data_IF_837576841647
#
_entry.id   IF_837576841647
#
_cell.length_a   1.000
_cell.length_b   1.000
_cell.length_c   1.000
_cell.angle_alpha   90.00
_cell.angle_beta   90.00
_cell.angle_gamma   90.00
#
_symmetry.space_group_name_H-M   'P 1'
#
loop_
_entity.id
_entity.type
_entity.pdbx_description
1 polymer ?
#
# COMPACT_ATOMS: atom_id res chain seq x y z
N UNK A 1 3.89 -10.43 9.44
CA UNK A 1 4.29 -9.29 9.22
C UNK A 1 3.13 -8.49 9.24
N UNK A 2 3.27 -7.46 9.47
CA UNK A 2 2.03 -6.39 9.50
C UNK A 2 1.91 -5.83 8.25
N UNK A 3 0.55 -6.15 7.31
CA UNK A 3 0.30 -5.54 6.27
C UNK A 3 0.35 -4.30 6.25
N UNK A 4 0.51 -3.33 7.23
CA UNK A 4 0.65 -1.57 7.23
C UNK A 4 2.27 -1.32 7.50
N UNK A 5 3.14 -2.04 7.55
CA UNK A 5 4.67 -2.02 7.40
C UNK A 5 5.01 -2.63 6.46
N UNK A 6 4.34 -3.14 5.35
CA UNK A 6 4.30 -3.49 4.35
C UNK A 6 4.28 -1.88 3.27
N UNK A 7 2.80 -1.66 3.58
CA UNK A 7 2.29 -0.63 2.95
C UNK A 7 3.35 0.99 2.78
N UNK A 8 3.79 0.97 4.32
CA UNK A 8 4.76 2.16 4.79
C UNK A 8 6.30 1.75 3.64
N UNK A 9 6.37 0.93 3.93
CA UNK A 9 8.07 0.29 2.91
C UNK A 9 7.84 1.05 1.75
N UNK A 10 6.85 0.06 1.01
CA UNK A 10 6.30 0.85 -0.29
C UNK A 10 6.30 2.72 -0.34
N UNK A 11 5.82 3.17 0.50
CA UNK A 11 5.80 4.78 -0.02
C UNK A 11 7.51 5.17 0.78
N UNK A 12 7.68 4.51 1.54
CA UNK A 12 9.42 5.19 2.10
C UNK A 12 10.63 4.86 1.13
N UNK A 13 9.98 3.61 0.15
CA UNK A 13 10.59 2.97 -0.90
C UNK A 13 10.83 4.54 -1.67
N UNK A 14 9.23 4.69 -2.26
CA UNK A 14 9.35 5.61 -3.15
C UNK A 14 9.88 7.03 -3.03
N UNK A 15 10.15 7.74 -1.18
CA UNK A 15 10.62 8.84 -0.86
C UNK A 15 9.18 9.73 -0.85
N UNK A 16 8.34 8.94 -0.77
CA UNK A 16 6.82 9.73 -1.14
C UNK A 16 5.76 9.97 0.71
N UNK A 17 5.41 11.49 0.77
CA UNK A 17 4.36 11.82 1.55
C UNK A 17 3.29 10.73 1.75
N UNK A 18 2.62 10.54 3.06
CA UNK A 18 1.43 9.83 2.79
C UNK A 18 0.43 10.02 1.41
N UNK A 19 0.39 11.60 1.92
CA UNK A 19 -0.38 12.33 0.83
C UNK A 19 0.27 11.83 -1.22
N UNK A 20 1.67 12.45 -0.93
CA UNK A 20 1.79 12.06 -2.80
C UNK A 20 1.95 10.56 -3.10
N UNK A 21 1.94 9.72 -2.04
CA UNK A 21 1.61 8.45 -1.97
C UNK A 21 0.13 7.85 -2.27
N UNK A 22 -1.17 9.27 -1.88
CA UNK A 22 -2.21 8.71 -2.07
C UNK A 22 -2.76 8.90 -3.50
N UNK A 23 -2.07 10.55 -3.94
CA UNK A 23 -1.72 11.05 -5.02
C UNK A 23 -1.24 9.77 -6.08
N UNK A 24 -0.02 9.38 -5.90
CA UNK A 24 0.25 8.56 -7.19
C UNK A 24 -0.95 7.08 -7.43
N UNK A 25 -1.19 6.60 -6.21
CA UNK A 25 -2.48 5.38 -6.84
C UNK A 25 -3.78 6.16 -6.72
N UNK A 26 -4.26 6.97 -6.72
CA UNK A 26 -5.42 7.70 -7.36
C UNK A 26 -6.32 7.02 -6.58
N UNK A 27 -6.09 7.25 -4.65
CA UNK A 27 -6.73 7.37 -3.66
C UNK A 27 -6.65 8.40 -2.82
N UNK A 28 -7.57 8.46 -1.61
CA UNK A 28 -7.56 9.57 -0.70
C UNK A 28 -6.27 9.45 0.30
N UNK A 29 -5.76 10.59 0.88
CA UNK A 29 -4.50 10.95 1.77
C UNK A 29 -5.50 9.79 3.49
N UNK A 30 -6.53 9.84 3.41
CA UNK A 30 -7.13 9.40 4.85
C UNK A 30 -7.30 7.95 4.57
N UNK A 31 -7.77 7.29 2.77
CA UNK A 31 -7.74 6.14 2.52
C UNK A 31 -5.93 5.56 2.87
N UNK A 32 -5.00 5.93 2.62
CA UNK A 32 -3.70 5.90 3.18
C UNK A 32 -2.98 5.67 4.35
N UNK A 33 -4.22 6.71 5.31
CA UNK A 33 -3.34 6.92 6.38
C UNK A 33 -3.82 6.06 7.49
N UNK A 34 -5.43 5.33 6.65
CA UNK A 34 -6.37 4.67 7.73
C UNK A 34 -5.61 2.93 7.31
N UNK A 35 -4.99 2.21 6.09
CA UNK A 35 -4.23 1.53 6.00
C UNK A 35 -2.38 1.62 6.73
N UNK A 36 -2.14 2.48 6.80
CA UNK A 36 -0.47 2.38 7.36
C UNK A 36 -1.24 2.74 9.10
N UNK A 37 -1.96 2.57 9.42
CA UNK A 37 -2.88 3.08 10.92
C UNK A 37 -3.41 1.23 11.41
N UNK A 38 -3.53 0.18 10.18
CA UNK A 38 -4.35 -0.29 11.10
C UNK A 38 -5.65 -0.70 11.44
N UNK A 39 -6.68 0.05 10.51
CA UNK A 39 -7.72 0.65 10.78
C UNK A 39 -8.53 0.25 9.99
N UNK A 40 -8.30 -0.03 8.74
CA UNK A 40 -8.48 -1.06 7.50
C UNK A 40 -7.49 -1.78 6.59
N UNK A 41 -7.95 -2.74 5.62
CA UNK A 41 -7.45 -3.43 4.96
C UNK A 41 -7.95 -2.66 3.50
N UNK A 42 -6.59 -2.77 2.53
CA UNK A 42 -6.62 -2.63 1.30
C UNK A 42 -7.78 -3.45 0.42
N UNK A 43 -9.03 -2.82 0.07
CA UNK A 43 -9.64 -4.44 -0.79
C UNK A 43 -9.32 -4.67 -2.27
N UNK A 44 -9.62 -5.70 -3.12
CA UNK A 44 -8.97 -5.73 -4.12
C UNK A 44 -8.80 -4.74 -5.30
N UNK A 45 -9.76 -3.75 -5.50
CA UNK A 45 -9.70 -2.61 -6.23
C UNK A 45 -8.12 -1.58 -5.99
N UNK A 46 -7.77 -1.66 -4.38
CA UNK A 46 -6.97 -0.71 -4.03
C UNK A 46 -5.42 -1.63 -3.92
N UNK A 47 -5.34 -2.75 -3.77
CA UNK A 47 -4.65 -3.85 -3.95
C UNK A 47 -3.98 -3.71 -5.46
N UNK A 48 -5.26 -3.77 -6.26
CA UNK A 48 -4.46 -3.41 -7.53
C UNK A 48 -3.76 -2.74 -8.45
N UNK A 49 -4.21 -1.41 -7.80
CA UNK A 49 -3.70 -0.03 -8.03
C UNK A 49 -1.85 0.30 -7.09
N UNK A 50 -1.98 -0.35 -6.22
CA UNK A 50 -0.71 -0.54 -5.49
C UNK A 50 0.24 -1.45 -6.19
N UNK A 51 0.14 -2.58 -6.50
CA UNK A 51 0.27 -3.60 -7.65
C UNK A 51 0.90 -3.07 -8.98
N UNK A 52 -0.05 -2.40 -9.63
CA UNK A 52 0.52 -1.57 -10.68
C UNK A 52 1.60 -0.21 -10.10
N UNK A 53 1.12 0.41 -9.11
CA UNK A 53 2.27 1.21 -8.98
C UNK A 53 3.72 0.63 -9.01
N UNK A 54 3.86 -0.36 -7.63
CA UNK A 54 5.00 -0.72 -7.34
C UNK A 54 5.81 -1.50 -8.71
N UNK A 55 4.84 -2.20 -9.74
CA UNK A 55 5.19 -2.94 -10.84
C UNK A 55 5.89 -1.37 -11.58
N UNK A 56 5.53 -0.11 -11.60
CA UNK A 56 5.55 1.01 -12.48
C UNK A 56 7.24 1.48 -11.64
N UNK A 57 7.24 1.68 -10.49
CA UNK A 57 8.57 1.98 -9.56
C UNK A 57 9.53 1.13 -9.74
N UNK A 58 9.22 -0.28 -10.28
CA UNK A 58 10.16 -1.75 -10.13
C UNK A 58 10.35 -2.05 -8.50
N UNK A 59 9.42 -1.74 -7.71
CA UNK A 59 9.28 -2.24 -6.17
C UNK A 59 8.93 -3.64 -5.79
N UNK A 60 9.55 -4.80 -5.64
CA UNK A 60 9.15 -5.89 -5.18
C UNK A 60 8.17 -6.55 -4.63
N UNK A 61 6.68 -6.32 -4.81
CA UNK A 61 5.31 -6.31 -4.36
C UNK A 61 4.79 -7.86 -4.76
N UNK A 62 4.23 -8.69 -3.83
CA UNK A 62 2.74 -8.99 -4.09
C UNK A 62 1.77 -9.32 -3.25
N UNK A 63 0.63 -9.46 -3.61
CA UNK A 63 -0.72 -9.34 -3.00
C UNK A 63 -0.70 -10.22 -2.15
N UNK A 64 0.07 -11.48 -2.17
CA UNK A 64 -0.04 -12.44 -1.30
C UNK A 64 0.71 -11.95 0.01
N UNK A 65 1.59 -11.13 0.34
CA UNK A 65 2.20 -10.30 1.72
C UNK A 65 0.91 -9.59 2.43
N UNK A 66 0.17 -9.48 1.67
CA UNK A 66 -1.10 -8.51 2.29
C UNK A 66 -2.47 -9.79 2.78
N UNK A 67 -2.49 -10.90 2.60
CA UNK A 67 -3.23 -11.86 2.89
C UNK A 67 -3.13 -12.83 3.70
N UNK A 68 -1.82 -13.42 4.13
CA UNK A 68 -0.83 -14.16 4.35
C UNK A 68 -1.27 -14.36 5.81
N UNK A 69 -1.68 -13.63 6.56
CA UNK A 69 -2.00 -13.49 8.02
C UNK A 69 -3.59 -13.92 8.96
N UNK A 70 -4.02 -14.68 8.42
CA UNK A 70 -5.83 -15.01 8.24
C UNK A 70 -4.89 -16.56 9.13
N UNK A 71 -3.71 -17.11 9.10
CA UNK A 71 -3.67 -18.43 9.76
C UNK A 71 -2.59 -18.12 10.74
#
# INVERSE_FOLDING_TARGET
MDYTIILKRIRQQSLLSQKDFANAIGVSFSTVNRWENGKNIPNFKDLKKISEYCYTQNIPFSIENIFWEDK
#
